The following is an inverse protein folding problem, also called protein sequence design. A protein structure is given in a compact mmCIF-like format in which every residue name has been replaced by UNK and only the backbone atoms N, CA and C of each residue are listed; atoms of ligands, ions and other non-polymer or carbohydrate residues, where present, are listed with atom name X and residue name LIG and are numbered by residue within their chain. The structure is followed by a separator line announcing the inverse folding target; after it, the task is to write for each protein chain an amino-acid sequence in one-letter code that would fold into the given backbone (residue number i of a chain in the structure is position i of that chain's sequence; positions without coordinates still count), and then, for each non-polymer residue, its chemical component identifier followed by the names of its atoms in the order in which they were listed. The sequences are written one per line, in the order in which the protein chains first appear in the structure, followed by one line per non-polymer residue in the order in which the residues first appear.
data_IF_025601385169
#
_entry.id   IF_025601385169
#
_cell.length_a   1.000
_cell.length_b   1.000
_cell.length_c   1.000
_cell.angle_alpha   90.00
_cell.angle_beta   90.00
_cell.angle_gamma   90.00
#
_symmetry.space_group_name_H-M   'P 1'
#
loop_
_entity.id
_entity.type
_entity.pdbx_description
1 polymer ?
#
# COMPACT_ATOMS: atom_id res chain seq x y z
N UNK A 1 30.72 -20.90 3.74
CA UNK A 1 29.99 -20.51 2.81
C UNK A 1 28.68 -20.31 3.23
N UNK A 2 28.09 -19.36 3.95
CA UNK A 2 26.63 -19.23 4.48
C UNK A 2 25.58 -18.57 3.29
N UNK A 3 24.94 -19.48 2.53
CA UNK A 3 23.89 -19.22 1.80
C UNK A 3 22.71 -18.46 2.30
N UNK A 4 22.57 -17.11 1.78
CA UNK A 4 21.88 -16.12 2.21
C UNK A 4 20.25 -16.77 1.49
N UNK A 5 19.63 -17.78 2.43
CA UNK A 5 18.10 -18.14 1.94
C UNK A 5 17.39 -16.67 1.82
N UNK A 6 17.46 -15.74 0.68
CA UNK A 6 16.45 -15.44 0.89
C UNK A 6 14.67 -15.69 0.80
N UNK A 7 14.29 -15.39 2.27
CA UNK A 7 12.93 -15.51 2.56
C UNK A 7 12.44 -15.46 1.51
N UNK A 8 11.62 -16.01 0.65
CA UNK A 8 10.92 -15.18 -0.07
C UNK A 8 9.41 -14.74 0.76
N UNK A 9 9.09 -13.27 0.45
CA UNK A 9 7.99 -12.47 0.75
C UNK A 9 5.94 -13.30 0.62
N UNK A 10 6.23 -13.45 1.84
CA UNK A 10 4.40 -14.37 1.68
C UNK A 10 3.25 -13.65 2.43
N UNK A 11 2.52 -13.82 1.31
CA UNK A 11 1.16 -13.15 1.90
C UNK A 11 0.26 -14.19 2.09
N UNK A 12 -0.68 -13.97 3.70
CA UNK A 12 -1.79 -14.92 4.12
C UNK A 12 -2.91 -14.56 3.06
N UNK A 13 -2.93 -15.81 2.36
CA UNK A 13 -4.38 -16.18 2.20
C UNK A 13 -5.53 -16.17 2.35
N UNK A 14 -6.97 -15.74 2.42
CA UNK A 14 -7.91 -15.35 3.05
C UNK A 14 -9.39 -15.60 1.97
N UNK A 15 -10.47 -16.02 2.91
CA UNK A 15 -12.02 -15.86 2.51
C UNK A 15 -11.81 -14.41 2.20
N UNK A 16 -13.37 -14.21 1.72
CA UNK A 16 -14.13 -13.15 1.61
C UNK A 16 -14.24 -12.46 3.02
N UNK A 17 -14.27 -13.41 4.06
CA UNK A 17 -14.51 -13.13 5.62
C UNK A 17 -13.56 -12.79 6.60
N UNK A 18 -12.34 -13.09 5.83
CA UNK A 18 -10.89 -12.69 6.80
C UNK A 18 -10.59 -14.06 6.87
N UNK A 19 -11.07 -15.05 6.83
CA UNK A 19 -10.51 -16.66 7.16
C UNK A 19 -9.57 -17.16 6.82
N UNK A 20 -8.30 -17.42 7.68
CA UNK A 20 -6.98 -17.53 6.84
C UNK A 20 -6.94 -19.46 6.35
N UNK A 21 -6.70 -19.16 4.94
CA UNK A 21 -7.01 -20.30 3.81
C UNK A 21 -5.39 -20.92 3.63
N UNK A 22 -4.40 -20.23 4.06
CA UNK A 22 -2.79 -20.68 4.14
C UNK A 22 -2.12 -19.53 3.67
N UNK A 23 -0.99 -19.99 3.28
CA UNK A 23 0.35 -18.78 2.91
C UNK A 23 0.58 -18.81 1.49
N UNK A 24 1.19 -18.28 1.07
CA UNK A 24 1.79 -18.31 -0.63
C UNK A 24 2.92 -17.05 -1.06
N UNK A 25 3.96 -17.27 -1.65
CA UNK A 25 4.44 -16.43 -2.18
C UNK A 25 4.15 -15.53 -3.22
N UNK A 26 4.05 -14.12 -2.36
CA UNK A 26 3.72 -12.87 -3.20
C UNK A 26 3.82 -12.79 -4.47
N UNK A 27 4.48 -12.78 -5.12
CA UNK A 27 4.66 -12.81 -6.77
C UNK A 27 3.78 -13.93 -7.07
N UNK A 28 4.01 -14.83 -6.60
CA UNK A 28 2.90 -16.05 -7.35
C UNK A 28 1.16 -16.02 -6.72
N UNK A 29 0.87 -15.20 -5.92
CA UNK A 29 -0.07 -14.81 -5.58
C UNK A 29 -0.83 -13.41 -6.17
N UNK A 30 -0.37 -12.88 -6.80
CA UNK A 30 -0.26 -11.81 -7.76
C UNK A 30 -0.25 -12.57 -9.57
N UNK A 31 0.64 -13.80 -9.26
CA UNK A 31 0.33 -14.09 -10.85
C UNK A 31 -0.65 -14.94 -11.07
N UNK A 32 -1.57 -15.16 -10.13
CA UNK A 32 -2.63 -16.12 -10.12
C UNK A 32 -4.27 -15.62 -9.60
N UNK A 33 -3.58 -14.14 -9.08
CA UNK A 33 -4.67 -13.39 -8.59
C UNK A 33 -5.44 -13.74 -7.56
N UNK A 34 -4.68 -14.49 -6.72
CA UNK A 34 -5.34 -15.41 -5.21
C UNK A 34 -5.38 -14.29 -3.81
N UNK A 35 -7.28 -14.03 -3.57
CA UNK A 35 -7.26 -13.15 -2.39
C UNK A 35 -6.42 -13.48 -1.15
N UNK A 36 -5.43 -12.39 -0.65
CA UNK A 36 -4.66 -12.39 0.38
C UNK A 36 -4.63 -10.87 0.54
N UNK A 37 -4.47 -10.85 2.38
CA UNK A 37 -4.76 -10.02 3.07
C UNK A 37 -3.50 -8.70 2.47
N UNK A 38 -3.95 -7.49 2.86
CA UNK A 38 -3.37 -6.27 2.46
C UNK A 38 -3.58 -4.99 3.34
N UNK A 39 -3.16 -3.69 3.67
CA UNK A 39 -2.86 -3.16 4.70
C UNK A 39 -2.96 -1.43 3.30
N UNK A 40 -3.81 -0.36 3.57
CA UNK A 40 -3.23 0.80 3.01
C UNK A 40 -3.42 1.97 4.27
N UNK A 41 -2.30 2.40 4.15
CA UNK A 41 -2.19 3.42 4.95
C UNK A 41 -2.01 5.24 4.34
N UNK A 42 -3.09 5.83 4.78
CA UNK A 42 -3.27 7.22 4.60
C UNK A 42 -2.60 7.91 5.50
N UNK A 43 -1.91 9.18 5.08
CA UNK A 43 -1.43 10.16 6.29
C UNK A 43 -1.66 11.59 5.64
N UNK A 44 -2.72 12.25 6.83
CA UNK A 44 -1.82 14.22 6.86
C UNK A 44 -1.87 15.18 7.38
N UNK A 45 -1.41 16.12 6.79
CA UNK A 45 -0.56 16.66 7.51
C UNK A 45 -1.69 17.89 8.56
N UNK A 46 -1.36 18.83 9.09
CA UNK A 46 -2.20 19.49 10.34
C UNK A 46 -3.06 20.91 8.85
N UNK A 47 -2.61 20.84 7.70
CA UNK A 47 -3.53 21.68 6.71
C UNK A 47 -4.40 20.49 5.95
N UNK A 48 -4.62 19.26 6.20
CA UNK A 48 -5.42 18.16 5.86
C UNK A 48 -5.02 17.94 4.24
N UNK A 49 -3.93 18.24 4.12
CA UNK A 49 -2.98 17.62 2.98
C UNK A 49 -2.58 15.69 3.40
N UNK A 50 -2.84 15.42 1.95
CA UNK A 50 -2.57 14.09 2.15
C UNK A 50 -1.40 13.43 1.40
N UNK A 51 0.00 12.97 2.28
CA UNK A 51 0.85 12.34 2.09
C UNK A 51 1.09 11.31 0.82
N UNK A 52 1.48 11.77 -0.04
CA UNK A 52 2.06 10.52 -1.42
C UNK A 52 3.00 10.15 -1.30
N UNK A 53 3.86 9.03 -1.34
CA UNK A 53 4.58 8.58 -1.84
C UNK A 53 4.77 8.16 -3.22
N UNK A 54 6.14 8.47 -4.37
CA UNK A 54 6.52 7.43 -5.57
C UNK A 54 6.95 6.37 -5.11
N UNK A 55 7.06 5.26 -6.01
CA UNK A 55 7.35 4.09 -6.28
C UNK A 55 8.57 4.17 -6.72
N UNK A 56 9.54 3.50 -5.95
CA UNK A 56 10.94 3.39 -6.40
C UNK A 56 10.88 2.65 -7.87
N UNK A 57 11.99 2.80 -8.76
CA UNK A 57 12.15 2.29 -10.40
C UNK A 57 12.16 0.88 -10.15
N UNK A 58 12.47 0.28 -9.34
CA UNK A 58 13.09 -0.94 -8.88
C UNK A 58 12.03 -1.82 -8.68
N UNK A 59 10.61 -1.54 -8.16
CA UNK A 59 9.55 -2.15 -8.20
C UNK A 59 8.87 -3.37 -8.98
N UNK A 60 8.88 -4.49 -8.96
CA UNK A 60 8.51 -5.23 -10.14
C UNK A 60 6.72 -5.00 -10.99
N UNK A 61 6.14 -3.95 -9.81
CA UNK A 61 4.95 -3.71 -10.80
C UNK A 61 5.12 -2.18 -10.01
N UNK A 62 4.07 -1.34 -11.26
CA UNK A 62 3.58 0.20 -11.01
C UNK A 62 4.75 1.00 -10.22
N UNK A 63 6.48 0.67 -11.09
CA UNK A 63 6.90 1.45 -10.61
C UNK A 63 6.79 3.00 -11.33
N UNK A 64 7.64 3.69 -10.52
CA UNK A 64 7.60 5.73 -10.43
C UNK A 64 5.91 5.85 -10.95
N UNK A 65 4.95 5.01 -10.20
CA UNK A 65 4.07 5.92 -9.92
C UNK A 65 3.61 6.29 -8.87
N UNK A 66 2.62 7.28 -8.08
CA UNK A 66 2.48 7.91 -7.08
C UNK A 66 1.07 7.23 -6.25
N UNK A 67 1.81 6.98 -5.17
CA UNK A 67 0.18 6.38 -4.25
C UNK A 67 0.10 6.96 -3.21
N UNK A 68 -0.80 6.41 -2.35
CA UNK A 68 -0.64 7.24 -0.71
C UNK A 68 0.66 6.15 0.09
N UNK A 69 -0.01 6.59 1.58
CA UNK A 69 1.64 6.78 2.01
C UNK A 69 2.43 5.73 2.53
N UNK A 70 1.78 4.08 2.21
CA UNK A 70 1.89 2.66 2.02
C UNK A 70 1.02 1.72 2.06
N UNK A 71 1.05 0.72 0.92
CA UNK A 71 0.45 0.22 0.85
C UNK A 71 1.31 -1.38 0.71
N UNK A 72 1.26 -2.59 1.43
CA UNK A 72 1.73 -3.47 2.02
C UNK A 72 1.20 -4.93 2.11
N UNK A 73 1.35 -6.09 2.55
CA UNK A 73 0.89 -7.14 3.62
C UNK A 73 1.19 -7.22 4.97
N UNK A 74 0.32 -7.84 5.80
CA UNK A 74 0.88 -8.69 6.88
C UNK A 74 1.33 -9.71 6.70
N UNK A 75 2.80 -10.36 7.52
CA UNK A 75 3.14 -10.84 7.80
C UNK A 75 2.52 -12.02 8.40
N UNK A 76 3.02 -13.69 8.35
CA UNK A 76 2.23 -14.77 9.03
C UNK A 76 2.46 -14.16 10.32
N UNK A 77 1.05 -14.63 11.39
CA UNK A 77 1.37 -13.68 12.88
C UNK A 77 1.19 -12.71 12.83
N UNK A 78 1.22 -11.62 12.31
CA UNK A 78 0.82 -10.10 12.06
C UNK A 78 -0.50 -9.64 12.28
N UNK A 79 -1.26 -8.56 12.44
CA UNK A 79 -2.35 -7.92 12.74
C UNK A 79 -2.50 -7.30 11.73
N UNK A 80 -3.42 -6.49 10.65
CA UNK A 80 -3.01 -5.87 9.57
C UNK A 80 -2.77 -4.43 10.59
N UNK A 81 -2.73 -3.69 11.32
CA UNK A 81 -2.07 -2.49 11.84
C UNK A 81 -0.69 -2.85 12.55
N UNK A 82 -0.11 -4.03 12.99
CA UNK A 82 1.45 -4.76 13.00
C UNK A 82 1.72 -4.08 11.92
N UNK A 83 1.46 -4.53 10.60
CA UNK A 83 2.14 -4.50 9.41
C UNK A 83 2.50 -3.47 9.02
N UNK A 84 1.16 -2.77 9.26
CA UNK A 84 0.76 -1.16 8.98
C UNK A 84 2.11 -0.30 9.43
N UNK A 85 2.59 -0.59 10.92
CA UNK A 85 3.06 0.38 11.46
C UNK A 85 4.68 -0.02 11.30
N UNK A 86 5.29 -1.73 10.66
CA UNK A 86 6.32 -2.23 10.33
C UNK A 86 6.80 -1.28 9.23
N UNK A 87 5.56 -1.07 8.56
CA UNK A 87 5.76 -0.86 6.83
C UNK A 87 6.39 0.65 6.67
N UNK A 88 5.45 1.05 7.15
CA UNK A 88 5.84 2.56 8.06
C UNK A 88 7.16 3.05 8.11
N UNK A 89 7.86 1.95 9.31
CA UNK A 89 8.99 1.99 9.11
C UNK A 89 10.01 1.94 8.45
N UNK A 90 9.93 0.52 7.58
CA UNK A 90 10.63 0.10 6.59
C UNK A 90 11.18 1.20 5.25
N UNK A 91 10.10 1.75 4.65
CA UNK A 91 9.61 2.16 3.81
C UNK A 91 10.07 3.98 4.16
N UNK A 92 9.22 4.74 4.92
CA UNK A 92 9.41 5.90 4.88
C UNK A 92 10.39 6.62 6.77
N UNK A 93 11.21 5.53 7.14
CA UNK A 93 11.72 5.86 8.39
C UNK A 93 10.49 6.64 10.29
N UNK A 94 9.37 6.06 9.52
CA UNK A 94 8.27 7.35 10.53
C UNK A 94 7.79 6.55 11.25
N UNK A 95 7.16 6.94 12.32
CA UNK A 95 5.91 6.14 13.50
C UNK A 95 5.15 6.95 13.90
N UNK A 96 3.78 6.55 13.69
CA UNK A 96 2.37 7.93 14.05
C UNK A 96 1.07 6.68 14.66
N UNK A 97 0.30 7.46 15.17
CA UNK A 97 -0.64 6.50 15.55
C UNK A 97 -1.39 6.35 14.19
N UNK A 98 -2.27 5.20 14.03
CA UNK A 98 -2.87 5.01 13.42
C UNK A 98 -4.34 4.01 13.76
N UNK A 99 -5.50 4.62 12.76
CA UNK A 99 -6.83 4.60 13.28
C UNK A 99 -7.34 3.20 11.79
N UNK A 100 -8.01 2.50 12.15
CA UNK A 100 -8.50 1.53 11.23
C UNK A 100 -9.83 2.34 10.79
N UNK A 101 -10.13 2.32 9.22
CA UNK A 101 -11.56 3.11 9.05
C UNK A 101 -12.92 2.49 8.52
N UNK A 102 -11.51 1.58 7.97
CA UNK A 102 -12.62 0.42 6.83
C UNK A 102 -11.51 -0.45 6.20
N UNK A 103 -12.24 -1.46 5.52
CA UNK A 103 -11.49 -2.39 4.56
C UNK A 103 -12.85 -2.81 3.48
N UNK A 104 -12.04 -3.62 2.08
CA UNK A 104 -13.04 -3.71 1.27
C UNK A 104 -12.32 -4.89 0.64
N UNK A 105 -12.71 -5.46 -0.73
CA UNK A 105 -12.22 -6.23 -1.20
C UNK A 105 -11.93 -5.62 -2.44
N UNK A 106 -10.85 -5.66 -3.16
CA UNK A 106 -10.50 -5.38 -5.04
C UNK A 106 -9.71 -6.60 -5.52
N UNK A 107 -9.85 -6.22 -6.87
CA UNK A 107 -9.48 -7.00 -7.97
C UNK A 107 -9.10 -5.79 -9.06
N UNK A 108 -7.72 -5.98 -9.29
CA UNK A 108 -7.27 -5.05 -10.24
C UNK A 108 -6.11 -5.69 -11.04
N UNK A 109 -5.84 -5.70 -12.53
CA UNK A 109 -4.64 -5.80 -13.24
C UNK A 109 -4.12 -4.81 -12.74
N UNK A 110 -2.40 -4.83 -12.61
CA UNK A 110 -1.34 -3.90 -12.49
C UNK A 110 -0.09 -4.03 -13.72
N UNK A 111 -0.75 -4.69 -14.47
CA UNK A 111 0.12 -4.96 -15.70
C UNK A 111 1.02 -6.08 -15.62
N UNK A 112 1.99 -6.57 -16.71
CA UNK A 112 2.51 -7.84 -17.06
C UNK A 112 1.82 -9.31 -16.61
N UNK A 113 0.61 -9.40 -16.58
CA UNK A 113 -0.29 -10.25 -15.98
C UNK A 113 -0.27 -10.66 -14.97
N UNK A 114 -0.13 -9.54 -13.78
CA UNK A 114 -0.11 -9.33 -12.52
C UNK A 114 -1.58 -8.68 -12.01
N UNK A 115 -2.09 -9.65 -11.07
CA UNK A 115 -3.38 -9.23 -10.54
C UNK A 115 -2.82 -8.75 -8.66
N UNK A 116 -3.93 -7.68 -8.35
CA UNK A 116 -3.97 -7.31 -7.07
C UNK A 116 -5.12 -8.14 -6.91
N UNK A 117 -5.50 -8.80 -5.96
CA UNK A 117 -6.59 -9.57 -5.34
C UNK A 117 -6.72 -9.51 -3.74
N UNK A 118 -6.98 -8.04 -3.30
CA UNK A 118 -6.73 -8.09 -2.05
C UNK A 118 -8.04 -7.67 -1.14
N UNK A 119 -7.91 -8.63 0.15
CA UNK A 119 -8.79 -7.85 1.46
C UNK A 119 -8.14 -6.78 2.07
N UNK A 120 -8.21 -5.41 1.86
CA UNK A 120 -7.38 -4.02 2.18
C UNK A 120 -8.21 -3.32 3.52
N UNK A 121 -7.09 -3.42 4.60
CA UNK A 121 -7.84 -2.77 5.73
C UNK A 121 -7.38 -1.46 5.71
N UNK A 122 -7.80 -0.28 5.73
CA UNK A 122 -7.43 1.58 5.52
C UNK A 122 -7.40 2.08 6.73
N UNK A 123 -6.32 2.59 7.08
CA UNK A 123 -5.21 3.12 7.93
C UNK A 123 -5.56 4.66 7.57
N UNK A 124 -5.71 5.32 8.88
CA UNK A 124 -5.44 7.18 8.39
C UNK A 124 -4.71 7.26 9.79
N UNK A 125 -3.65 8.41 9.51
CA UNK A 125 -2.90 8.73 10.47
C UNK A 125 -2.38 9.93 10.75
N UNK A 126 -1.78 11.04 10.96
CA UNK A 126 -1.30 12.27 11.02
C UNK A 126 0.18 12.22 10.97
N UNK A 127 0.72 12.90 10.50
CA UNK A 127 2.55 13.03 10.28
C UNK A 127 2.96 14.25 9.94
N UNK A 128 3.70 14.78 10.70
CA UNK A 128 4.43 16.17 9.72
C UNK A 128 6.36 16.38 10.18
N UNK A 129 6.57 15.08 10.15
CA UNK A 129 8.35 15.18 10.96
C UNK A 129 8.93 14.96 9.55
N UNK A 130 10.15 14.52 9.86
CA UNK A 130 10.67 14.47 9.13
C UNK A 130 10.92 12.65 8.67
N UNK A 131 11.24 12.57 7.29
CA UNK A 131 10.83 11.63 6.72
C UNK A 131 12.84 10.54 6.23
N UNK A 132 12.92 9.48 6.54
CA UNK A 132 14.00 8.50 6.00
C UNK A 132 13.44 7.29 4.93
N UNK A 133 13.50 7.87 3.67
CA UNK A 133 13.02 7.16 2.98
C UNK A 133 14.15 5.63 2.72
N UNK A 134 13.43 4.90 2.88
CA UNK A 134 14.26 3.57 1.72
C UNK A 134 13.94 3.75 0.25
N UNK A 135 15.75 3.82 -0.21
CA UNK A 135 15.28 3.83 -1.94
C UNK A 135 14.83 2.85 -2.50
N UNK A 136 14.70 1.82 -2.14
CA UNK A 136 14.41 0.70 -2.61
C UNK A 136 13.00 0.59 -2.47
N UNK A 137 12.22 0.76 -1.98
CA UNK A 137 10.99 1.22 -1.77
C UNK A 137 10.60 2.80 -2.23
N UNK A 138 10.93 3.49 -1.76
CA UNK A 138 10.69 4.92 -2.17
C UNK A 138 11.34 6.19 -2.78
N UNK A 139 11.18 6.51 -3.93
CA UNK A 139 12.13 7.14 -4.39
C UNK A 139 11.78 8.86 -4.57
N UNK A 140 10.47 9.10 -3.71
CA UNK A 140 9.85 10.63 -3.34
C UNK A 140 8.49 10.32 -2.40
N UNK A 141 8.57 11.55 -1.44
CA UNK A 141 7.44 11.85 -0.45
C UNK A 141 7.14 13.44 -0.66
N UNK A 142 5.53 13.76 -0.92
CA UNK A 142 5.02 14.77 -1.21
C UNK A 142 3.83 15.12 -0.05
N UNK A 143 3.39 16.24 0.36
CA UNK A 143 1.82 16.36 0.83
C UNK A 143 1.35 16.48 -0.36
N UNK A 144 0.05 17.00 -0.38
CA UNK A 144 -0.97 17.67 -1.71
C UNK A 144 -2.37 17.79 -1.21
N UNK A 145 -2.84 18.78 -1.73
CA UNK A 145 -4.22 19.61 -0.96
C UNK A 145 -5.48 18.35 -2.31
N UNK A 146 -6.42 18.20 -1.46
CA UNK A 146 -7.49 17.26 -2.37
C UNK A 146 -7.61 18.15 -3.50
N UNK A 147 -7.50 19.35 -3.97
CA UNK A 147 -8.06 20.39 -5.03
C UNK A 147 -6.72 19.92 -6.30
N UNK A 148 -5.94 19.43 -5.65
CA UNK A 148 -4.35 19.45 -6.58
C UNK A 148 -4.68 17.64 -6.83
N UNK A 149 -4.98 17.01 -5.95
CA UNK A 149 -5.02 15.53 -6.12
C UNK A 149 -6.16 15.28 -7.57
N UNK A 150 -7.03 16.26 -7.39
CA UNK A 150 -8.39 15.76 -8.18
C UNK A 150 -7.85 15.83 -9.66
N UNK A 151 -6.90 17.34 -10.15
CA UNK A 151 -6.65 17.73 -10.68
C UNK A 151 -5.39 16.92 -11.26
N UNK A 152 -4.36 16.86 -10.54
CA UNK A 152 -3.73 15.25 -11.06
C UNK A 152 -4.21 14.52 -11.74
N UNK A 153 -4.74 13.16 -10.97
CA UNK A 153 -5.90 12.65 -11.15
C UNK A 153 -6.66 12.69 -12.45
N UNK A 154 -7.61 13.68 -12.82
CA UNK A 154 -7.97 13.81 -14.01
C UNK A 154 -7.55 14.17 -15.42
N UNK A 155 -5.70 14.87 -15.15
CA UNK A 155 -5.45 14.74 -16.49
C UNK A 155 -4.13 14.26 -16.50
N UNK A 156 -3.61 13.36 -15.10
CA UNK A 156 -2.61 11.78 -15.47
C UNK A 156 -3.13 10.90 -14.91
N UNK A 157 -4.21 10.50 -15.05
CA UNK A 157 -4.33 8.97 -14.11
C UNK A 157 -3.35 7.46 -14.14
N UNK A 158 -2.45 8.05 -15.05
CA UNK A 158 -1.31 6.49 -15.39
C UNK A 158 -0.30 6.98 -14.40
N UNK A 159 -0.15 8.09 -13.47
CA UNK A 159 1.02 8.16 -12.87
C UNK A 159 0.69 7.66 -11.52
N UNK A 160 -0.36 6.93 -11.62
CA UNK A 160 -0.95 6.41 -9.91
C UNK A 160 -1.76 5.84 -9.79
N UNK A 161 -1.09 4.56 -8.58
CA UNK A 161 -1.18 3.60 -9.02
C UNK A 161 -3.19 2.64 -9.02
N UNK A 162 -3.71 1.73 -9.41
CA UNK A 162 -4.79 1.04 -9.66
C UNK A 162 -5.78 1.42 -8.18
N UNK A 163 -4.89 0.46 -7.27
CA UNK A 163 -5.57 0.66 -5.71
C UNK A 163 -5.89 2.17 -5.32
N UNK A 164 -5.13 2.64 -5.44
CA UNK A 164 -5.07 4.07 -4.81
C UNK A 164 -6.19 5.39 -5.74
N UNK A 165 -6.62 4.61 -7.11
CA UNK A 165 -7.22 5.28 -7.51
C UNK A 165 -9.17 4.71 -7.21
N UNK A 166 -8.98 3.48 -7.18
CA UNK A 166 -9.95 3.02 -6.61
C UNK A 166 -10.31 3.24 -5.20
N UNK A 167 -9.16 3.23 -4.28
CA UNK A 167 -9.85 3.59 -3.05
C UNK A 167 -10.63 5.09 -2.89
N UNK A 168 -10.00 6.32 -3.81
CA UNK A 168 -10.41 7.63 -4.07
C UNK A 168 -11.51 7.87 -4.69
N UNK A 169 -12.15 6.84 -5.40
CA UNK A 169 -12.97 7.08 -6.40
C UNK A 169 -13.98 6.36 -5.53
N UNK A 170 -14.12 5.68 -5.25
CA UNK A 170 -15.08 4.14 -4.12
C UNK A 170 -15.20 5.35 -2.81
N UNK A 171 -14.25 5.16 -2.12
CA UNK A 171 -14.25 5.56 -0.24
C UNK A 171 -13.53 6.66 -0.27
N UNK A 172 -13.41 7.49 -1.04
CA UNK A 172 -12.94 8.76 -0.38
C UNK A 172 -13.56 9.71 0.36
N UNK A 173 -14.45 9.27 0.74
CA UNK A 173 -15.63 9.86 1.57
C UNK A 173 -15.30 9.75 2.86
N UNK A 174 -14.77 8.07 3.22
CA UNK A 174 -14.15 7.68 4.30
C UNK A 174 -13.07 8.03 4.78
N UNK A 175 -11.94 8.88 4.05
CA UNK A 175 -11.06 9.43 4.44
C UNK A 175 -10.84 10.41 5.36
#
# INVERSE_FOLDING_TARGET
MVTLIFMEEQVVLVSENDEILGFMEKQQAHINGILHRAFSVFLFNKNGEMLLQKRAASKYHSPNQWTNAVCSHPRSGETYLEGAKRRLKEELGIETNLEEKFHFIYKANVGDNLWEHELDHVFIGNYEGEFHLNPQEVSEVRYISSENLEKELSENPENFTEWFKIILDEYKHHL
#
